data_IF_576626709921
#
_entry.id   IF_576626709921
#
_cell.length_a   1.000
_cell.length_b   1.000
_cell.length_c   1.000
_cell.angle_alpha   90.00
_cell.angle_beta   90.00
_cell.angle_gamma   90.00
#
_symmetry.space_group_name_H-M   'P 1'
#
loop_
_entity.id
_entity.type
_entity.pdbx_description
1 polymer ?
#
# COMPACT_ATOMS: atom_id res chain seq x y z
N UNK A 1 10.35 19.51 -6.05
CA UNK A 1 8.74 19.71 -6.38
C UNK A 1 8.25 20.53 -5.48
N UNK A 2 7.57 21.67 -5.47
CA UNK A 2 6.99 22.58 -4.38
C UNK A 2 5.26 22.52 -4.65
N UNK A 3 4.89 22.29 -3.48
CA UNK A 3 3.14 22.66 -3.66
C UNK A 3 2.81 23.94 -2.89
N UNK A 4 1.72 24.27 -3.64
CA UNK A 4 0.98 25.66 -2.76
C UNK A 4 0.66 25.73 -2.24
N UNK A 5 -0.41 24.73 -1.32
CA UNK A 5 -0.57 24.02 -0.38
C UNK A 5 -0.34 22.95 0.49
N UNK A 6 -0.42 22.83 1.95
CA UNK A 6 -0.18 21.88 2.47
C UNK A 6 -1.65 20.89 2.00
N UNK A 7 -2.49 21.09 1.70
CA UNK A 7 -3.38 19.72 1.04
C UNK A 7 -2.53 19.30 -0.16
N UNK A 8 -2.19 19.90 -1.21
CA UNK A 8 -1.92 19.93 -2.07
C UNK A 8 -0.88 18.85 -1.73
N UNK A 9 0.57 19.03 -0.73
CA UNK A 9 1.02 18.25 -0.79
C UNK A 9 0.75 16.64 0.22
N UNK A 10 -0.37 16.66 0.81
CA UNK A 10 -0.87 15.37 1.72
C UNK A 10 -1.69 14.66 0.60
N UNK A 11 -1.92 15.15 -1.03
CA UNK A 11 -2.63 15.03 -1.65
C UNK A 11 -1.82 14.09 -2.42
N UNK A 12 -0.75 14.62 -3.01
CA UNK A 12 0.33 13.79 -3.91
C UNK A 12 1.43 12.76 -3.54
N UNK A 13 1.24 13.17 -1.80
CA UNK A 13 2.05 11.94 -0.83
C UNK A 13 1.12 10.76 -0.94
N UNK A 14 -0.23 10.77 -0.17
CA UNK A 14 -1.30 10.05 -0.31
C UNK A 14 -1.06 9.12 -1.61
N UNK A 15 -0.99 9.85 -2.82
CA UNK A 15 -1.09 9.05 -3.94
C UNK A 15 -0.43 8.32 -4.40
N UNK A 16 1.17 8.50 -3.71
CA UNK A 16 2.40 7.77 -4.21
C UNK A 16 2.24 6.76 -3.02
N UNK A 17 2.29 7.38 -2.03
CA UNK A 17 2.24 5.50 -1.07
C UNK A 17 1.24 4.81 -1.60
N UNK A 18 -0.17 4.90 -1.35
CA UNK A 18 -1.64 3.87 -2.54
C UNK A 18 -0.79 3.59 -3.89
N UNK A 19 -0.47 4.19 -4.59
CA UNK A 19 -0.53 4.15 -6.22
C UNK A 19 0.72 3.43 -6.64
N UNK A 20 1.78 4.29 -5.83
CA UNK A 20 3.48 3.42 -6.29
C UNK A 20 3.76 2.77 -5.42
N UNK A 21 4.13 3.37 -4.22
CA UNK A 21 4.89 2.77 -2.76
C UNK A 21 4.13 1.26 -2.22
N UNK A 22 3.23 1.55 -1.45
CA UNK A 22 2.56 0.13 -1.27
C UNK A 22 2.24 -1.17 -2.08
N UNK A 23 2.05 -0.76 -3.12
CA UNK A 23 1.73 -2.00 -4.39
C UNK A 23 3.18 -2.49 -4.12
N UNK A 24 4.06 -1.93 -4.01
CA UNK A 24 5.81 -2.59 -4.40
C UNK A 24 6.39 -2.95 -3.17
N UNK A 25 6.60 -2.01 -2.25
CA UNK A 25 6.97 -2.71 -1.26
C UNK A 25 6.54 -3.71 -0.20
N UNK A 26 7.06 -5.02 -0.30
CA UNK A 26 7.40 -5.84 0.96
C UNK A 26 7.60 -5.43 1.89
N UNK A 27 6.41 -6.10 3.13
CA UNK A 27 7.04 -5.47 4.43
C UNK A 27 6.79 -6.86 5.22
N UNK A 28 8.10 -6.69 5.61
CA UNK A 28 9.01 -7.97 6.80
C UNK A 28 7.63 -8.57 7.60
N UNK A 29 6.93 -7.66 8.52
CA UNK A 29 5.81 -8.31 9.31
C UNK A 29 4.49 -8.66 8.19
N UNK A 30 4.45 -8.27 7.34
CA UNK A 30 3.78 -9.53 6.22
C UNK A 30 4.18 -10.29 5.74
N UNK A 31 5.52 -11.18 6.46
CA UNK A 31 5.83 -12.21 5.68
C UNK A 31 7.08 -11.88 4.07
N UNK A 32 7.28 -10.31 4.17
CA UNK A 32 7.74 -10.18 3.16
C UNK A 32 6.52 -10.02 1.66
N UNK A 33 5.49 -10.27 2.21
CA UNK A 33 4.28 -9.55 1.03
C UNK A 33 4.15 -7.83 0.70
N UNK A 34 3.25 -7.80 -0.26
CA UNK A 34 3.00 -6.92 -0.09
C UNK A 34 1.32 -6.40 0.06
N UNK A 35 0.76 -5.29 0.71
CA UNK A 35 -0.47 -5.26 1.41
C UNK A 35 -1.55 -6.07 0.22
N UNK A 36 -1.81 -6.36 -0.52
CA UNK A 36 -2.93 -6.67 -1.94
C UNK A 36 -2.24 -8.10 -1.77
N UNK A 37 -1.01 -8.42 -2.01
CA UNK A 37 -0.83 -10.11 -1.76
C UNK A 37 -0.94 -10.44 -0.54
N UNK A 38 -0.88 -9.96 0.66
CA UNK A 38 -1.21 -10.08 2.30
C UNK A 38 -3.05 -10.35 2.01
N UNK A 39 -3.47 -9.14 1.66
CA UNK A 39 -5.10 -9.55 1.12
C UNK A 39 -5.78 -10.82 0.34
N UNK A 40 -4.99 -10.87 -0.86
CA UNK A 40 -5.10 -12.17 -1.67
C UNK A 40 -5.05 -13.27 -0.54
N UNK A 41 -4.35 -13.66 0.22
CA UNK A 41 -3.78 -14.54 1.39
C UNK A 41 -4.50 -14.97 2.11
N UNK A 42 -5.56 -13.58 2.67
CA UNK A 42 -6.04 -13.65 3.74
C UNK A 42 -7.28 -14.36 3.02
N UNK A 43 -7.59 -13.76 2.32
CA UNK A 43 -9.07 -13.73 1.66
C UNK A 43 -8.87 -15.31 1.08
N UNK A 44 -7.88 -15.87 0.44
CA UNK A 44 -7.54 -17.29 -0.25
C UNK A 44 -7.62 -18.18 0.97
N UNK A 45 -6.91 -18.54 2.01
CA UNK A 45 -7.33 -18.98 3.45
C UNK A 45 -8.64 -19.24 4.01
N UNK A 46 -8.89 -17.92 3.93
CA UNK A 46 -10.44 -17.65 4.88
C UNK A 46 -11.48 -18.53 4.17
N UNK A 47 -11.52 -18.62 2.85
CA UNK A 47 -11.99 -19.22 1.60
C UNK A 47 -11.92 -20.99 1.40
N UNK A 48 -10.61 -21.67 2.07
CA UNK A 48 -10.32 -23.00 1.62
C UNK A 48 -10.45 -23.39 3.40
N UNK A 49 -10.90 -22.73 4.05
CA UNK A 49 -10.90 -23.27 5.61
C UNK A 49 -12.99 -23.38 6.13
#
# INVERSE_FOLDING_TARGET
MHFATRVAARLALVEYIESWYNRRRKHSTLRHRTPSQQETYFFTTAMAA
#
